data_IF_688563308333
#
_entry.id   IF_688563308333
#
_cell.length_a   1.000
_cell.length_b   1.000
_cell.length_c   1.000
_cell.angle_alpha   90.00
_cell.angle_beta   90.00
_cell.angle_gamma   90.00
#
_symmetry.space_group_name_H-M   'P 1'
#
loop_
_entity.id
_entity.type
_entity.pdbx_description
1 polymer ?
#
# COMPACT_ATOMS: atom_id res chain seq x y z
N UNK A 1 18.35 53.88 -53.32
CA UNK A 1 18.79 52.24 -53.15
C UNK A 1 18.49 52.07 -51.70
N UNK A 2 17.90 51.07 -51.41
CA UNK A 2 15.72 51.35 -51.00
C UNK A 2 15.90 50.60 -49.47
N UNK A 3 14.82 51.37 -48.17
CA UNK A 3 15.05 50.95 -47.32
C UNK A 3 14.35 49.43 -47.40
N UNK A 4 13.43 48.99 -48.57
CA UNK A 4 13.27 47.62 -49.05
C UNK A 4 14.35 46.66 -48.94
N UNK A 5 15.67 47.05 -49.37
CA UNK A 5 16.41 45.70 -49.17
C UNK A 5 17.13 45.61 -47.43
N UNK A 6 16.88 46.47 -46.98
CA UNK A 6 17.60 46.61 -45.29
C UNK A 6 16.05 45.97 -44.81
N UNK A 7 15.28 46.23 -45.07
CA UNK A 7 13.62 45.21 -44.30
C UNK A 7 13.65 44.07 -44.99
N UNK A 8 14.09 43.51 -46.02
CA UNK A 8 13.86 41.95 -46.41
C UNK A 8 15.84 41.24 -45.53
N UNK A 9 16.54 41.81 -45.44
CA UNK A 9 17.86 41.91 -45.08
C UNK A 9 17.17 41.22 -43.29
N UNK A 10 17.10 42.08 -42.78
CA UNK A 10 16.64 42.17 -41.16
C UNK A 10 15.37 41.39 -41.13
N UNK A 11 14.44 40.88 -42.07
CA UNK A 11 13.50 39.97 -41.89
C UNK A 11 13.83 38.71 -42.31
N UNK A 12 15.15 38.40 -43.13
CA UNK A 12 15.88 36.58 -43.37
C UNK A 12 16.77 36.65 -42.43
N UNK A 13 16.93 37.65 -41.67
CA UNK A 13 18.00 37.31 -40.51
C UNK A 13 16.94 37.18 -39.23
N UNK A 14 15.91 37.33 -38.59
CA UNK A 14 14.99 37.40 -37.64
C UNK A 14 14.50 35.88 -38.23
N UNK A 15 14.16 35.39 -39.32
CA UNK A 15 13.29 34.10 -39.90
C UNK A 15 14.44 33.22 -39.33
N UNK A 16 15.87 32.96 -40.42
CA UNK A 16 16.77 32.44 -39.91
C UNK A 16 17.24 31.95 -38.22
N UNK A 17 17.29 33.01 -37.41
CA UNK A 17 17.44 33.08 -36.30
C UNK A 17 16.48 32.68 -35.35
N UNK A 18 14.78 32.52 -35.75
CA UNK A 18 13.73 32.03 -35.22
C UNK A 18 13.71 30.18 -35.34
N UNK A 19 14.26 29.99 -36.95
CA UNK A 19 14.57 28.63 -37.15
C UNK A 19 15.53 27.88 -36.84
N UNK A 20 16.89 28.80 -36.60
CA UNK A 20 17.95 28.02 -35.49
C UNK A 20 17.56 27.79 -34.11
N UNK A 21 16.57 28.65 -34.13
CA UNK A 21 15.94 28.39 -32.43
C UNK A 21 15.20 26.99 -32.22
N UNK A 22 14.50 27.12 -33.02
CA UNK A 22 13.23 26.19 -33.52
C UNK A 22 14.04 24.88 -33.56
N UNK A 23 15.06 24.62 -34.55
CA UNK A 23 16.12 23.29 -34.94
C UNK A 23 16.84 23.28 -32.96
N UNK A 24 17.43 24.11 -32.62
CA UNK A 24 18.46 23.58 -31.35
C UNK A 24 16.94 23.53 -29.92
N UNK A 25 15.69 24.03 -30.46
CA UNK A 25 15.15 23.44 -28.87
C UNK A 25 14.27 22.15 -29.05
N UNK A 26 14.26 21.84 -30.37
CA UNK A 26 12.64 20.95 -31.04
C UNK A 26 13.71 19.70 -31.08
N UNK A 27 15.48 19.24 -30.78
CA UNK A 27 15.78 18.05 -30.85
C UNK A 27 15.81 17.21 -29.66
N UNK A 28 14.86 16.31 -29.22
CA UNK A 28 14.41 15.32 -28.44
C UNK A 28 15.88 14.69 -28.56
N UNK A 29 16.64 14.31 -27.59
CA UNK A 29 18.15 13.00 -27.17
C UNK A 29 17.10 12.06 -27.35
N UNK A 30 17.71 11.65 -28.48
CA UNK A 30 16.91 9.66 -28.78
C UNK A 30 17.24 8.90 -27.03
N UNK A 31 15.61 8.17 -26.82
CA UNK A 31 15.79 7.55 -25.41
C UNK A 31 17.28 6.87 -25.41
N UNK A 32 18.23 7.17 -24.49
CA UNK A 32 19.02 6.76 -24.26
C UNK A 32 19.10 5.94 -23.18
N UNK A 33 19.38 4.49 -23.72
CA UNK A 33 19.48 2.71 -23.21
C UNK A 33 20.48 2.97 -22.40
N UNK A 34 20.95 2.85 -20.88
CA UNK A 34 21.81 2.50 -20.33
C UNK A 34 22.48 0.83 -19.88
N UNK A 35 23.25 0.16 -19.86
CA UNK A 35 23.72 -0.86 -19.59
C UNK A 35 24.34 -1.39 -18.27
N UNK A 36 23.71 -1.40 -16.98
CA UNK A 36 24.73 -1.68 -16.03
C UNK A 36 24.74 -3.18 -15.82
N UNK A 37 26.00 -3.12 -15.09
CA UNK A 37 26.25 -4.82 -14.29
C UNK A 37 25.36 -4.44 -12.82
N UNK A 38 25.90 -3.43 -12.18
CA UNK A 38 25.50 -2.89 -11.03
C UNK A 38 24.54 -1.66 -11.07
N UNK A 39 24.08 -1.16 -9.95
CA UNK A 39 23.16 0.12 -9.40
C UNK A 39 23.36 0.21 -7.95
N UNK A 40 24.29 1.19 -7.01
CA UNK A 40 24.60 1.14 -6.42
C UNK A 40 23.53 2.94 -5.97
N UNK A 41 22.30 2.65 -5.70
CA UNK A 41 21.18 4.34 -5.74
C UNK A 41 21.11 4.49 -4.32
N UNK A 42 20.48 5.31 -3.89
CA UNK A 42 19.50 5.45 -2.65
C UNK A 42 17.93 5.69 -2.89
N UNK A 43 17.68 5.83 -4.53
CA UNK A 43 16.31 5.77 -4.64
C UNK A 43 16.22 5.40 -6.58
N UNK A 44 15.50 5.27 -7.09
CA UNK A 44 14.97 4.67 -8.17
C UNK A 44 13.31 5.10 -8.63
N UNK A 45 13.20 6.24 -9.42
CA UNK A 45 11.99 6.16 -9.90
C UNK A 45 11.31 6.12 -11.75
N UNK A 46 10.14 4.96 -11.13
CA UNK A 46 9.91 4.88 -12.95
C UNK A 46 9.38 5.55 -13.21
N UNK A 47 9.04 6.00 -14.40
CA UNK A 47 8.05 7.27 -14.61
C UNK A 47 7.46 6.93 -15.84
N UNK A 48 6.32 7.84 -16.25
CA UNK A 48 5.40 7.75 -17.68
C UNK A 48 6.49 9.06 -18.35
N UNK A 49 6.15 8.89 -19.73
CA UNK A 49 7.05 10.18 -20.72
C UNK A 49 6.23 11.44 -19.91
N UNK A 50 5.28 11.79 -19.32
CA UNK A 50 4.80 13.32 -18.70
C UNK A 50 5.38 13.60 -17.09
N UNK A 51 6.04 12.52 -16.37
CA UNK A 51 6.62 12.25 -15.46
C UNK A 51 5.80 11.72 -14.26
N UNK A 52 4.82 11.15 -14.45
CA UNK A 52 4.00 10.46 -13.39
C UNK A 52 4.81 9.41 -12.92
N UNK A 53 4.91 9.05 -11.96
CA UNK A 53 5.41 7.55 -11.33
C UNK A 53 4.64 6.80 -11.27
N UNK A 54 5.39 5.72 -11.77
CA UNK A 54 4.67 4.20 -11.73
C UNK A 54 5.31 3.30 -10.43
N UNK A 55 6.34 3.07 -10.27
CA UNK A 55 7.31 2.44 -9.10
C UNK A 55 8.36 3.55 -8.64
N UNK A 56 8.71 3.45 -7.40
CA UNK A 56 9.32 4.37 -6.74
C UNK A 56 10.42 3.23 -5.93
N UNK A 57 11.48 2.60 -5.64
CA UNK A 57 12.75 1.89 -4.95
C UNK A 57 12.80 2.93 -4.23
N UNK A 58 13.15 2.97 -2.58
CA UNK A 58 14.01 3.62 -2.15
C UNK A 58 14.26 3.23 -1.02
N UNK A 59 15.61 3.93 -0.09
CA UNK A 59 16.28 3.52 0.88
C UNK A 59 15.05 4.41 1.86
N UNK A 60 15.86 4.02 2.89
CA UNK A 60 14.96 4.65 4.33
C UNK A 60 15.31 6.31 4.54
N UNK A 61 16.06 7.02 4.00
CA UNK A 61 16.22 8.33 3.75
C UNK A 61 15.59 9.38 2.94
N UNK A 62 15.10 8.38 1.90
CA UNK A 62 14.48 8.80 0.41
C UNK A 62 13.15 8.32 0.00
N UNK A 63 12.60 7.92 1.48
CA UNK A 63 11.32 6.91 1.35
C UNK A 63 10.60 8.09 1.39
N UNK A 64 9.33 7.95 -0.10
CA UNK A 64 8.34 8.84 0.06
C UNK A 64 7.29 9.28 0.67
N UNK A 65 6.30 10.24 0.80
CA UNK A 65 4.87 10.44 1.00
C UNK A 65 3.55 8.94 0.49
N UNK A 66 2.91 9.36 0.76
CA UNK A 66 1.91 9.14 0.16
C UNK A 66 1.27 9.75 -1.30
N UNK A 67 0.81 8.66 -2.17
CA UNK A 67 0.64 9.71 -3.52
C UNK A 67 -1.11 9.59 -4.00
N UNK A 68 -1.61 10.75 -3.88
CA UNK A 68 -2.91 10.99 -4.51
C UNK A 68 -2.89 11.56 -5.82
N UNK A 69 -3.27 10.72 -6.75
CA UNK A 69 -3.81 12.16 -7.90
C UNK A 69 -2.43 12.92 -8.48
N UNK A 70 -1.34 12.66 -8.35
CA UNK A 70 0.08 13.15 -8.60
C UNK A 70 0.67 14.20 -7.76
N UNK A 71 -0.54 13.83 -6.90
CA UNK A 71 0.71 14.34 -5.39
C UNK A 71 1.27 14.35 -4.57
N UNK A 72 2.24 14.71 -4.09
CA UNK A 72 2.85 13.67 -2.53
C UNK A 72 2.52 14.30 -1.37
N UNK A 73 1.79 13.34 -0.54
CA UNK A 73 1.31 14.05 0.76
C UNK A 73 2.24 13.97 1.61
N UNK A 74 2.33 14.11 2.58
CA UNK A 74 3.60 14.28 3.59
C UNK A 74 3.14 12.85 4.91
N UNK A 75 4.45 12.15 4.81
CA UNK A 75 3.92 10.72 5.48
C UNK A 75 5.25 10.37 6.54
N UNK A 76 5.12 11.31 7.86
CA UNK A 76 6.24 11.09 8.81
C UNK A 76 6.39 9.59 9.30
N UNK A 77 5.05 9.29 9.92
CA UNK A 77 5.19 8.02 10.36
C UNK A 77 5.80 6.87 9.50
N UNK A 78 5.66 7.14 8.10
CA UNK A 78 6.96 6.03 7.06
C UNK A 78 8.26 6.09 6.97
N UNK A 79 9.03 7.26 8.05
CA UNK A 79 10.65 7.46 7.85
C UNK A 79 11.19 6.43 8.28
N UNK A 80 10.75 5.42 8.90
CA UNK A 80 11.82 3.96 9.65
C UNK A 80 11.43 2.93 8.27
N UNK A 81 10.95 2.90 6.96
CA UNK A 81 10.82 1.63 6.15
C UNK A 81 11.72 2.13 5.10
N UNK A 82 12.02 1.21 4.46
CA UNK A 82 12.37 1.26 3.08
C UNK A 82 11.88 0.63 2.15
N UNK A 83 11.79 0.32 0.70
CA UNK A 83 11.23 -0.79 -0.34
C UNK A 83 11.01 0.25 -0.97
N UNK A 84 9.16 -0.41 -1.69
CA UNK A 84 9.08 -0.31 -2.86
C UNK A 84 7.50 0.41 -2.83
N UNK A 85 7.13 1.73 -3.57
CA UNK A 85 5.73 1.84 -3.58
C UNK A 85 5.13 2.00 -5.43
N UNK A 86 3.85 1.07 -5.29
CA UNK A 86 3.25 1.08 -6.71
C UNK A 86 2.48 2.45 -7.06
N UNK A 87 2.25 2.75 -8.13
CA UNK A 87 1.63 4.39 -8.45
C UNK A 87 0.69 3.76 -9.86
N UNK A 88 -0.74 4.36 -9.83
CA UNK A 88 -1.49 4.31 -10.93
C UNK A 88 -1.37 5.44 -11.67
N UNK A 89 -2.13 4.82 -13.04
CA UNK A 89 -2.15 5.97 -13.99
C UNK A 89 -2.45 7.04 -13.48
N UNK A 90 -3.72 7.31 -12.73
CA UNK A 90 -3.77 8.98 -12.03
C UNK A 90 -3.21 9.37 -10.92
N UNK A 91 -1.74 8.84 -11.29
CA UNK A 91 -0.66 9.08 -9.88
C UNK A 91 -0.99 8.88 -8.55
N UNK A 92 -1.61 8.02 -8.11
CA UNK A 92 -2.27 7.79 -6.54
C UNK A 92 -1.63 6.05 -6.62
N UNK A 93 -1.38 6.33 -5.10
CA UNK A 93 -0.67 4.85 -4.88
C UNK A 93 -1.57 4.17 -4.40
N UNK A 94 -0.93 2.78 -5.23
CA UNK A 94 -2.00 1.74 -4.59
C UNK A 94 -1.46 0.06 -3.90
N UNK A 95 -0.51 0.68 -3.42
CA UNK A 95 -0.45 -0.26 -2.88
C UNK A 95 1.36 -0.04 -2.77
N UNK A 96 2.30 -1.49 -1.79
CA UNK A 96 3.78 -1.41 -1.86
C UNK A 96 4.05 -2.71 -1.48
N UNK A 97 5.50 -2.26 -1.17
CA UNK A 97 6.56 -3.57 -0.37
C UNK A 97 6.99 -2.05 0.44
N UNK A 98 6.83 -2.68 1.83
CA UNK A 98 7.96 -1.96 2.64
C UNK A 98 8.63 -2.76 3.62
N UNK A 99 9.73 -2.77 4.38
CA UNK A 99 10.62 -3.28 4.86
C UNK A 99 11.30 -2.81 5.91
N UNK A 100 11.29 -3.17 7.26
CA UNK A 100 12.59 -2.80 7.88
C UNK A 100 12.68 -3.94 9.20
N UNK A 101 14.15 -3.66 9.57
CA UNK A 101 14.83 -4.41 10.27
C UNK A 101 16.01 -4.12 11.54
N UNK A 102 15.68 -3.92 12.83
CA UNK A 102 16.74 -3.17 13.68
C UNK A 102 16.59 -3.59 15.15
N UNK A 103 17.93 -3.68 15.47
CA UNK A 103 17.34 -3.89 17.29
C UNK A 103 18.14 -2.98 17.67
N UNK A 104 17.31 -2.00 18.37
CA UNK A 104 17.85 -1.51 19.23
C UNK A 104 18.51 -1.60 20.56
N UNK A 105 19.34 -0.42 21.10
CA UNK A 105 20.80 -0.35 22.74
C UNK A 105 19.39 -1.67 23.49
N UNK A 106 18.72 -0.82 23.38
CA UNK A 106 17.67 -1.91 24.48
C UNK A 106 17.22 -3.19 24.23
N UNK A 107 17.85 -3.74 23.36
CA UNK A 107 17.30 -4.92 22.61
C UNK A 107 16.23 -4.97 22.30
N UNK A 108 15.47 -4.01 22.03
CA UNK A 108 14.00 -3.98 21.34
C UNK A 108 14.16 -4.40 19.82
N UNK A 109 13.59 -4.96 19.29
CA UNK A 109 13.67 -6.16 18.53
C UNK A 109 12.30 -5.19 17.14
N UNK A 110 12.61 -4.92 16.26
CA UNK A 110 11.47 -4.23 14.99
C UNK A 110 12.20 -4.31 13.75
N UNK A 111 11.71 -5.74 13.50
CA UNK A 111 11.62 -6.34 11.65
C UNK A 111 10.25 -6.82 11.28
N UNK A 112 10.00 -6.18 10.16
CA UNK A 112 9.58 -6.86 9.39
C UNK A 112 8.58 -6.43 7.86
N UNK A 113 7.91 -6.83 7.24
CA UNK A 113 8.09 -6.94 5.37
C UNK A 113 6.48 -6.83 5.52
N UNK A 114 5.65 -6.23 4.74
CA UNK A 114 4.28 -6.11 3.77
C UNK A 114 4.87 -5.62 3.01
N UNK A 115 4.02 -6.56 1.94
CA UNK A 115 3.53 -6.21 0.40
C UNK A 115 1.85 -6.19 0.47
N UNK A 116 1.53 -4.81 -0.03
CA UNK A 116 0.34 -4.83 -0.05
C UNK A 116 -0.59 -4.57 -1.43
N UNK A 117 -1.22 -4.74 -1.54
CA UNK A 117 -2.62 -3.93 -3.07
C UNK A 117 -3.41 -3.37 -2.69
N UNK A 118 -3.79 -2.51 -2.57
CA UNK A 118 -4.31 -1.42 -2.50
C UNK A 118 -5.93 -1.82 -3.37
N UNK A 119 -7.23 -1.68 -2.55
CA UNK A 119 -7.95 -1.40 -3.79
C UNK A 119 -8.24 -0.10 -4.48
N UNK A 120 -8.58 0.03 -5.50
CA UNK A 120 -8.68 1.05 -6.10
C UNK A 120 -8.93 2.33 -5.70
N UNK A 121 -8.74 3.44 -5.48
CA UNK A 121 -8.31 4.52 -4.72
C UNK A 121 -8.83 4.14 -3.41
N UNK A 122 -8.51 3.21 -2.36
CA UNK A 122 -8.55 2.92 -1.28
C UNK A 122 -7.58 2.00 -0.69
N UNK A 123 -7.62 1.64 0.44
CA UNK A 123 -6.66 0.71 1.28
C UNK A 123 -6.67 -0.78 1.17
N UNK A 124 -5.88 -1.95 1.77
CA UNK A 124 -5.22 -3.18 1.56
C UNK A 124 -6.51 -4.20 1.15
N UNK A 125 -6.61 -4.14 0.05
CA UNK A 125 -7.33 -5.34 -0.24
C UNK A 125 -6.82 -6.95 -0.20
N UNK A 126 -5.49 -6.79 -0.28
CA UNK A 126 -4.80 -7.92 0.16
C UNK A 126 -3.35 -7.19 0.50
N UNK A 127 -2.59 -8.26 1.58
CA UNK A 127 -1.33 -7.93 2.16
C UNK A 127 -1.26 -9.30 2.34
N UNK A 128 0.47 -9.39 2.11
CA UNK A 128 1.22 -10.50 2.54
C UNK A 128 2.41 -9.78 3.41
N UNK A 129 2.22 -10.41 5.15
CA UNK A 129 2.87 -9.64 5.87
C UNK A 129 4.07 -10.45 6.50
N UNK A 130 5.02 -10.31 7.14
CA UNK A 130 5.89 -10.77 8.09
C UNK A 130 6.29 -9.70 8.63
N UNK A 131 6.29 -10.37 10.73
CA UNK A 131 6.71 -9.19 11.39
C UNK A 131 7.14 -10.19 12.59
N UNK A 132 8.24 -9.74 13.21
CA UNK A 132 9.36 -10.46 14.04
C UNK A 132 9.78 -9.37 14.99
N UNK A 133 9.93 -10.28 16.57
CA UNK A 133 9.66 -9.27 17.56
C UNK A 133 10.70 -10.55 18.77
N UNK A 134 11.00 -9.81 19.70
CA UNK A 134 12.07 -11.07 20.64
C UNK A 134 10.32 -11.85 21.41
N UNK A 135 9.52 -11.63 21.15
CA UNK A 135 8.46 -12.77 22.15
C UNK A 135 7.63 -13.10 21.16
N UNK A 136 7.27 -12.62 19.93
CA UNK A 136 6.27 -12.83 18.71
C UNK A 136 7.07 -13.09 17.68
N UNK A 137 6.24 -13.69 16.57
CA UNK A 137 6.69 -13.94 14.65
C UNK A 137 5.61 -14.02 14.48
N UNK A 138 5.04 -13.33 13.56
CA UNK A 138 4.10 -13.57 12.50
C UNK A 138 3.82 -13.48 11.06
N UNK A 139 3.75 -14.71 10.91
CA UNK A 139 3.71 -14.11 8.98
C UNK A 139 2.31 -14.91 8.28
N UNK A 140 1.94 -14.08 7.95
CA UNK A 140 0.24 -14.06 7.43
C UNK A 140 -0.19 -13.28 5.73
N UNK A 141 -0.94 -14.07 5.43
CA UNK A 141 -1.61 -13.64 3.94
C UNK A 141 -3.10 -13.40 4.61
N UNK A 142 -3.58 -11.66 4.47
CA UNK A 142 -4.67 -11.55 4.73
C UNK A 142 -5.45 -10.34 3.05
N UNK A 143 -7.09 -11.16 3.03
CA UNK A 143 -7.82 -10.86 1.95
C UNK A 143 -8.81 -9.74 3.09
N UNK A 144 -9.40 -8.84 2.51
CA UNK A 144 -10.15 -8.28 2.78
C UNK A 144 -11.49 -7.44 2.32
N UNK A 145 -12.43 -7.53 2.54
CA UNK A 145 -13.15 -6.79 1.78
C UNK A 145 -13.08 -5.29 2.14
N UNK A 146 -12.81 -4.24 1.38
CA UNK A 146 -12.62 -2.79 1.45
C UNK A 146 -14.02 -2.25 0.76
N UNK A 147 -14.21 -1.35 1.46
CA UNK A 147 -15.50 -0.71 0.39
C UNK A 147 -14.91 0.17 -0.90
N UNK A 148 -16.05 0.11 -1.30
CA UNK A 148 -15.66 0.85 -2.66
C UNK A 148 -15.29 2.65 -2.47
N UNK A 149 -14.47 3.14 -2.99
CA UNK A 149 -14.12 4.67 -2.50
C UNK A 149 -15.13 5.74 -3.13
N UNK A 150 -16.67 5.34 -3.67
CA UNK A 150 -17.48 6.02 -3.53
C UNK A 150 -18.43 5.83 -2.51
N UNK A 151 -18.61 4.51 -1.95
CA UNK A 151 -19.08 4.43 -0.55
C UNK A 151 -18.08 5.35 1.10
N UNK A 152 -17.39 4.80 0.48
CA UNK A 152 -16.18 5.44 1.82
C UNK A 152 -15.17 5.90 1.35
N UNK A 153 -14.62 7.66 1.05
CA UNK A 153 -13.47 8.00 0.15
C UNK A 153 -12.35 7.71 1.28
N UNK A 154 -11.11 8.07 1.11
CA UNK A 154 -9.94 8.30 2.14
C UNK A 154 -10.11 9.21 3.15
N UNK A 155 -10.95 10.21 2.45
CA UNK A 155 -11.23 11.61 3.08
C UNK A 155 -11.87 11.02 4.87
N UNK A 156 -13.37 10.15 4.18
CA UNK A 156 -14.19 10.02 4.97
C UNK A 156 -13.37 8.85 6.04
N UNK A 157 -12.32 8.01 5.94
CA UNK A 157 -11.46 7.31 6.51
C UNK A 157 -10.40 8.33 7.62
N UNK A 158 -10.44 9.16 7.11
CA UNK A 158 -9.27 10.29 7.65
C UNK A 158 -10.30 11.12 9.25
N UNK A 159 -11.25 11.12 8.41
CA UNK A 159 -12.49 12.05 9.58
C UNK A 159 -12.87 11.00 10.12
N UNK A 160 -12.98 9.58 9.78
CA UNK A 160 -13.67 9.08 11.32
C UNK A 160 -12.57 8.90 12.37
N UNK A 161 -11.14 8.64 11.78
CA UNK A 161 -10.31 8.18 12.84
C UNK A 161 -10.23 9.77 13.76
N UNK A 162 -10.81 10.86 12.89
CA UNK A 162 -10.43 12.34 13.97
C UNK A 162 -11.82 12.12 14.81
N UNK A 163 -12.92 12.19 14.03
CA UNK A 163 -14.15 11.89 14.86
C UNK A 163 -14.52 10.64 16.33
N UNK A 164 -13.68 9.56 15.90
CA UNK A 164 -13.40 8.20 17.28
C UNK A 164 -12.45 9.01 18.08
N UNK A 165 -11.34 9.80 17.63
CA UNK A 165 -9.59 10.04 19.08
C UNK A 165 -10.98 11.09 19.70
N UNK A 166 -12.09 11.85 19.53
CA UNK A 166 -12.55 12.49 20.20
C UNK A 166 -13.57 12.36 21.02
N UNK A 167 -13.99 11.07 20.67
CA UNK A 167 -15.19 10.20 21.78
C UNK A 167 -14.49 9.98 22.73
N UNK A 168 -15.05 9.44 24.03
CA UNK A 168 -14.60 8.72 25.20
C UNK A 168 -14.32 7.76 24.76
N UNK A 169 -13.34 7.07 25.36
CA UNK A 169 -13.00 5.69 25.30
C UNK A 169 -14.34 4.35 25.56
N UNK A 170 -15.16 4.71 25.91
CA UNK A 170 -16.06 4.32 25.87
C UNK A 170 -17.22 3.58 25.01
N UNK A 171 -17.25 4.89 23.87
CA UNK A 171 -17.98 5.20 23.07
C UNK A 171 -17.35 4.90 21.61
N UNK A 172 -16.06 5.04 21.21
CA UNK A 172 -15.37 4.37 20.48
C UNK A 172 -15.97 2.92 20.12
N UNK A 173 -15.70 2.21 20.62
CA UNK A 173 -16.51 0.77 19.85
C UNK A 173 -17.39 0.68 19.31
N UNK A 174 -18.65 1.41 19.95
CA UNK A 174 -20.04 1.57 19.44
C UNK A 174 -19.93 2.83 18.09
N UNK A 175 -19.26 3.77 18.09
CA UNK A 175 -19.21 4.31 16.65
C UNK A 175 -18.53 3.66 15.77
N UNK A 176 -17.26 2.62 16.22
CA UNK A 176 -17.05 1.46 14.73
C UNK A 176 -18.16 0.30 14.33
N UNK A 177 -18.48 0.11 15.40
CA UNK A 177 -19.58 -1.10 15.27
C UNK A 177 -20.48 -0.01 14.01
N UNK A 178 -20.88 0.76 14.70
CA UNK A 178 -21.99 1.82 13.55
C UNK A 178 -21.43 1.53 12.41
N UNK A 179 -20.36 2.38 11.96
CA UNK A 179 -19.59 2.05 10.70
C UNK A 179 -19.61 1.12 9.96
N UNK A 180 -19.37 0.04 10.34
CA UNK A 180 -18.89 -1.03 10.09
C UNK A 180 -20.58 -2.36 9.64
N UNK A 181 -21.34 -2.02 10.06
CA UNK A 181 -22.90 -2.01 10.48
C UNK A 181 -23.66 -1.27 8.78
N UNK A 182 -22.54 -0.19 8.96
CA UNK A 182 -23.45 0.72 7.79
C UNK A 182 -22.04 -0.11 6.41
N UNK A 183 -20.77 -0.93 6.49
CA UNK A 183 -20.34 -1.09 5.04
C UNK A 183 -19.05 -0.15 5.13
N UNK A 184 -19.39 0.53 5.65
CA UNK A 184 -18.49 1.96 5.68
C UNK A 184 -16.57 1.58 6.03
N UNK A 185 -16.57 0.51 6.85
CA UNK A 185 -15.16 0.11 7.08
C UNK A 185 -15.06 -1.30 6.14
N UNK A 186 -13.21 -1.05 6.16
CA UNK A 186 -13.01 -2.73 5.32
C UNK A 186 -13.24 -3.65 6.35
N UNK A 187 -13.40 -5.14 5.89
CA UNK A 187 -13.51 -5.81 6.55
C UNK A 187 -12.48 -7.16 6.66
N UNK A 188 -12.31 -7.83 7.09
CA UNK A 188 -10.91 -9.07 7.27
C UNK A 188 -11.94 -10.04 6.57
N UNK A 189 -11.65 -10.82 5.63
CA UNK A 189 -12.88 -11.78 4.95
C UNK A 189 -11.93 -13.14 5.13
N UNK A 190 -10.48 -13.50 4.88
CA UNK A 190 -9.68 -14.29 4.76
C UNK A 190 -8.60 -14.06 6.04
N UNK A 191 -7.85 -14.86 6.70
CA UNK A 191 -6.65 -14.39 7.51
C UNK A 191 -5.71 -16.30 7.32
N UNK A 192 -4.80 -16.28 6.69
CA UNK A 192 -3.60 -17.57 6.59
C UNK A 192 -2.98 -17.57 6.68
N UNK A 193 -2.35 -18.15 8.34
CA UNK A 193 -0.71 -17.63 9.04
C UNK A 193 -0.69 -18.28 10.21
N UNK A 194 0.37 -18.15 10.76
CA UNK A 194 0.38 -18.82 12.28
C UNK A 194 0.14 -17.96 12.84
N UNK A 195 -0.25 -18.45 13.95
CA UNK A 195 -0.57 -18.24 15.30
C UNK A 195 -0.02 -17.56 16.57
N UNK A 196 -0.19 -16.87 17.29
CA UNK A 196 0.72 -15.85 18.60
C UNK A 196 1.54 -17.64 19.49
N UNK A 197 0.14 -18.27 19.21
CA UNK A 197 0.58 -19.47 20.22
C UNK A 197 1.30 -20.83 19.34
N UNK A 198 2.41 -20.07 18.66
CA UNK A 198 2.89 -21.04 17.34
C UNK A 198 2.22 -22.48 16.62
N UNK A 199 0.83 -21.93 16.82
CA UNK A 199 0.26 -22.68 15.76
C UNK A 199 -0.37 -22.41 14.00
N UNK A 200 -0.99 -22.69 13.34
CA UNK A 200 -1.48 -22.10 12.27
C UNK A 200 -2.81 -22.37 11.93
N UNK A 201 -3.13 -20.96 11.36
CA UNK A 201 -4.75 -21.16 11.07
C UNK A 201 -5.06 -20.46 9.39
N UNK A 202 -5.81 -21.23 9.44
CA UNK A 202 -6.87 -20.68 8.18
C UNK A 202 -8.31 -20.25 9.01
N UNK A 203 -8.73 -18.99 8.93
CA UNK A 203 -10.04 -18.28 8.65
C UNK A 203 -11.20 -17.64 7.77
N UNK A 204 -12.01 -18.00 7.43
CA UNK A 204 -13.41 -17.68 7.02
C UNK A 204 -14.12 -16.85 7.82
N UNK A 205 -14.29 -15.76 6.93
CA UNK A 205 -15.45 -14.84 8.39
C UNK A 205 -16.24 -14.65 7.37
N UNK A 206 -17.33 -13.91 7.85
CA UNK A 206 -18.70 -13.03 7.15
C UNK A 206 -18.24 -11.95 6.59
N UNK A 207 -19.45 -11.59 6.06
CA UNK A 207 -19.43 -9.62 5.90
C UNK A 207 -19.62 -8.79 6.89
N UNK A 208 -19.77 -9.35 7.75
CA UNK A 208 -19.45 -8.58 8.99
C UNK A 208 -18.31 -8.61 9.57
N UNK A 209 -17.00 -9.68 9.41
CA UNK A 209 -15.94 -9.77 9.93
C UNK A 209 -16.01 -11.07 11.25
N UNK A 210 -16.90 -11.63 11.54
CA UNK A 210 -17.46 -12.93 11.80
C UNK A 210 -16.82 -14.15 12.01
N UNK A 211 -15.98 -14.20 11.98
CA UNK A 211 -15.35 -16.22 11.89
C UNK A 211 -16.34 -16.65 11.74
N UNK A 212 -16.45 -17.92 10.63
CA UNK A 212 -17.47 -18.80 10.55
C UNK A 212 -17.16 -20.27 10.53
N UNK A 213 -15.54 -20.15 10.09
CA UNK A 213 -15.07 -21.70 10.18
C UNK A 213 -13.61 -21.25 10.08
N UNK A 214 -12.65 -22.19 10.93
CA UNK A 214 -11.19 -22.16 11.02
C UNK A 214 -10.67 -23.44 10.14
N UNK A 215 -9.94 -23.35 10.12
CA UNK A 215 -8.89 -24.87 9.89
C UNK A 215 -7.42 -24.20 10.76
N UNK A 216 -7.28 -25.26 11.62
CA UNK A 216 -6.34 -25.15 12.54
C UNK A 216 -5.48 -26.23 12.83
N UNK A 217 -3.98 -25.71 13.30
CA UNK A 217 -3.28 -27.06 13.25
C UNK A 217 -2.65 -25.69 14.87
N UNK A 218 -2.64 -26.90 15.88
CA UNK A 218 -1.86 -26.40 17.17
C UNK A 218 -0.77 -26.32 17.16
N UNK A 219 0.09 -26.00 18.36
CA UNK A 219 1.49 -26.31 18.68
C UNK A 219 2.24 -27.55 18.16
N UNK A 220 1.15 -28.58 19.48
CA UNK A 220 1.13 -29.95 19.58
C UNK A 220 0.88 -30.82 18.72
N UNK A 221 0.46 -30.25 17.83
CA UNK A 221 0.37 -30.91 16.12
C UNK A 221 -1.48 -31.44 15.87
N UNK A 222 -2.19 -31.14 17.20
CA UNK A 222 -3.55 -31.31 16.93
C UNK A 222 -4.32 -30.73 15.44
N UNK A 223 -4.85 -31.14 14.52
CA UNK A 223 -5.89 -30.76 13.58
C UNK A 223 -7.07 -30.67 13.89
N UNK A 224 -7.86 -29.50 13.19
CA UNK A 224 -8.84 -29.78 13.81
C UNK A 224 -9.54 -28.16 12.78
N UNK A 225 -11.23 -28.69 12.33
CA UNK A 225 -11.76 -27.95 11.63
C UNK A 225 -12.61 -27.50 12.35
N UNK A 226 -13.49 -26.50 12.56
CA UNK A 226 -13.92 -25.94 13.32
C UNK A 226 -15.17 -24.73 12.60
N UNK A 227 -16.46 -25.21 12.99
CA UNK A 227 -17.36 -24.29 12.23
C UNK A 227 -18.31 -23.21 13.63
N UNK A 228 -18.61 -22.22 13.04
CA UNK A 228 -18.76 -21.36 14.18
C UNK A 228 -20.36 -20.73 13.69
N UNK A 229 -21.32 -20.34 14.60
CA UNK A 229 -22.53 -20.17 14.92
C UNK A 229 -22.66 -18.58 15.11
N UNK A 230 -23.98 -17.72 14.71
CA UNK A 230 -23.85 -16.51 14.47
C UNK A 230 -23.46 -16.00 15.40
N UNK A 231 -23.65 -16.44 17.12
CA UNK A 231 -22.81 -16.14 18.16
C UNK A 231 -21.42 -16.11 18.34
N UNK A 232 -20.41 -16.41 17.49
CA UNK A 232 -19.32 -16.97 17.50
C UNK A 232 -18.96 -18.41 17.99
N UNK A 233 -20.07 -19.45 19.09
CA UNK A 233 -19.72 -20.45 19.44
C UNK A 233 -19.51 -21.65 18.67
N UNK A 234 -18.41 -21.99 18.84
CA UNK A 234 -18.27 -23.51 17.77
C UNK A 234 -19.23 -24.54 18.15
N UNK A 235 -20.50 -24.41 16.75
CA UNK A 235 -21.22 -25.47 16.60
C UNK A 235 -20.86 -26.95 16.00
N UNK A 236 -19.77 -27.44 15.69
CA UNK A 236 -19.29 -28.37 15.05
C UNK A 236 -17.70 -28.45 14.70
N UNK A 237 -16.98 -29.56 15.25
CA UNK A 237 -15.90 -29.92 15.32
C UNK A 237 -15.54 -30.98 14.26
N UNK A 238 -14.37 -31.00 13.23
CA UNK A 238 -14.16 -32.18 12.49
C UNK A 238 -12.62 -32.48 13.34
N UNK A 239 -12.22 -33.48 13.94
CA UNK A 239 -11.09 -33.49 14.13
C UNK A 239 -10.27 -34.90 13.38
N UNK A 240 -8.77 -35.75 13.36
CA UNK A 240 -8.91 -36.91 13.12
C UNK A 240 -9.49 -37.94 14.13
N UNK A 241 -9.95 -37.72 14.78
CA UNK A 241 -10.94 -38.93 16.10
C UNK A 241 -12.55 -38.95 15.70
N UNK A 242 -12.80 -37.47 14.80
CA UNK A 242 -14.14 -37.62 14.13
C UNK A 242 -14.72 -38.55 14.24
N UNK A 243 -15.33 -39.60 14.21
CA UNK A 243 -16.04 -40.50 13.43
C UNK A 243 -16.73 -40.17 12.27
N UNK A 244 -17.17 -40.79 10.98
CA UNK A 244 -18.31 -40.34 9.85
C UNK A 244 -19.86 -39.87 10.39
#
# INVERSE_FOLDING_TARGET
MSQIRTFFAGATTMASALAAVFMLTGAKEPPKHGQFDEITVGRINIVEPDGTKRIVISNRAQFPGDFMQGKEGARPDRRSFAGMLFINEEGTENGGFIQKGSIAPDGTISSGLSLTFDRFRQDQALQLLNTDGADYQQTVIKINDVPNFKVTSMEDVRRFGEEASKLPSSEQQAYWQKLSGQGRLSTNRIFLGNTRDKGSALQLKDAQGRVRMMLLVGADGKAEIQMLDEAGKVSKTISPASKD
#
